data_IF_266378834351
#
_entry.id   IF_266378834351
#
_cell.length_a   1.000
_cell.length_b   1.000
_cell.length_c   1.000
_cell.angle_alpha   90.00
_cell.angle_beta   90.00
_cell.angle_gamma   90.00
#
_symmetry.space_group_name_H-M   'P 1'
#
loop_
_entity.id
_entity.type
_entity.pdbx_description
1 polymer ?
#
# COMPACT_ATOMS: atom_id res chain seq x y z
N UNK A 1 -6.18 23.73 -47.24
CA UNK A 1 -4.74 24.02 -46.28
C UNK A 1 -5.40 24.86 -44.80
N UNK A 2 -6.12 25.12 -44.67
CA UNK A 2 -7.17 25.85 -43.85
C UNK A 2 -7.79 24.81 -43.01
N UNK A 3 -8.25 23.87 -43.53
CA UNK A 3 -9.29 22.42 -42.22
C UNK A 3 -7.96 21.83 -41.62
N UNK A 4 -6.80 21.23 -42.09
CA UNK A 4 -5.52 20.12 -41.58
C UNK A 4 -5.10 21.10 -40.29
N UNK A 5 -4.53 22.33 -40.52
CA UNK A 5 -4.31 23.13 -39.24
C UNK A 5 -5.08 23.27 -38.06
N UNK A 6 -6.62 23.23 -38.52
CA UNK A 6 -7.56 23.29 -37.27
C UNK A 6 -7.98 21.84 -36.45
N UNK A 7 -7.58 21.01 -37.35
CA UNK A 7 -7.67 19.39 -36.87
C UNK A 7 -6.21 19.03 -35.75
N UNK A 8 -4.93 19.34 -36.30
CA UNK A 8 -4.06 19.47 -35.89
C UNK A 8 -3.76 20.10 -34.20
N UNK A 9 -4.40 21.21 -33.92
CA UNK A 9 -4.89 21.82 -32.94
C UNK A 9 -5.75 21.44 -32.30
N UNK A 10 -6.73 20.72 -32.53
CA UNK A 10 -8.11 19.81 -31.56
C UNK A 10 -7.04 18.59 -31.25
N UNK A 11 -6.04 18.06 -31.94
CA UNK A 11 -5.52 16.82 -31.42
C UNK A 11 -4.41 17.11 -30.26
N UNK A 12 -3.92 18.03 -30.72
CA UNK A 12 -2.63 18.91 -29.34
C UNK A 12 -3.18 19.45 -28.14
N UNK A 13 -4.61 19.96 -28.04
CA UNK A 13 -5.21 20.24 -27.29
C UNK A 13 -6.05 19.02 -26.55
N UNK A 14 -5.91 18.17 -27.23
CA UNK A 14 -6.69 16.98 -26.24
C UNK A 14 -5.55 16.41 -25.74
N UNK A 15 -4.20 16.12 -26.43
CA UNK A 15 -3.05 15.14 -25.98
C UNK A 15 -2.69 16.11 -24.94
N UNK A 16 -2.66 17.43 -24.92
CA UNK A 16 -2.47 17.90 -23.69
C UNK A 16 -3.23 17.59 -22.26
N UNK A 17 -4.66 17.07 -22.75
CA UNK A 17 -5.60 17.53 -21.45
C UNK A 17 -5.29 15.97 -21.04
N UNK A 18 -5.43 14.81 -21.98
CA UNK A 18 -5.20 14.07 -21.46
C UNK A 18 -3.88 13.36 -20.98
N UNK A 19 -2.67 14.42 -21.26
CA UNK A 19 -1.92 14.15 -20.77
C UNK A 19 -1.74 14.54 -19.02
N UNK A 20 -2.48 15.80 -18.64
CA UNK A 20 -2.90 16.63 -17.88
C UNK A 20 -3.26 15.42 -16.70
N UNK A 21 -4.26 14.73 -17.46
CA UNK A 21 -5.05 13.88 -16.70
C UNK A 21 -4.65 12.15 -16.05
N UNK A 22 -3.44 12.03 -17.36
CA UNK A 22 -2.92 10.77 -16.58
C UNK A 22 -1.49 11.36 -15.45
N UNK A 23 -1.33 12.41 -15.34
CA UNK A 23 -0.23 13.26 -14.59
C UNK A 23 -1.21 13.22 -13.09
N UNK A 24 -2.07 14.11 -13.22
CA UNK A 24 -3.30 14.05 -12.15
C UNK A 24 -3.75 12.83 -11.24
N UNK A 25 -3.76 11.63 -11.96
CA UNK A 25 -4.57 10.38 -11.48
C UNK A 25 -3.39 9.31 -11.45
N UNK A 26 -1.92 9.59 -11.88
CA UNK A 26 -0.40 8.60 -12.12
C UNK A 26 -0.68 7.81 -10.56
N UNK A 27 -1.32 8.68 -9.68
CA UNK A 27 -1.61 7.07 -8.01
C UNK A 27 -2.50 6.32 -8.06
N UNK A 28 -3.94 6.74 -9.24
CA UNK A 28 -4.67 5.68 -9.41
C UNK A 28 -4.36 4.65 -10.60
N UNK A 29 -4.40 5.59 -11.62
CA UNK A 29 -3.48 3.92 -12.44
C UNK A 29 -2.38 3.29 -12.05
N UNK A 30 -1.43 3.76 -11.42
CA UNK A 30 -0.76 2.81 -10.75
C UNK A 30 -1.61 1.67 -10.51
N UNK A 31 -2.40 2.15 -9.55
CA UNK A 31 -2.77 0.82 -8.91
C UNK A 31 -3.38 -0.06 -9.21
N UNK A 32 -4.29 0.18 -10.46
CA UNK A 32 -5.24 -0.39 -11.67
C UNK A 32 -4.23 -1.16 -12.52
N UNK A 33 -3.32 -0.73 -12.91
CA UNK A 33 -1.88 -1.02 -13.77
C UNK A 33 -1.17 -2.35 -13.02
N UNK A 34 -1.11 -2.08 -11.40
CA UNK A 34 -0.57 -3.32 -10.30
C UNK A 34 -2.07 -4.14 -10.51
N UNK A 35 -3.05 -4.10 -9.81
CA UNK A 35 -3.84 -5.33 -9.72
C UNK A 35 -4.02 -6.07 -11.21
N UNK A 36 -3.72 -5.06 -12.31
CA UNK A 36 -3.99 -6.22 -13.36
C UNK A 36 -2.81 -7.07 -13.82
N UNK A 37 -1.76 -6.56 -13.21
CA UNK A 37 -0.44 -7.58 -13.13
C UNK A 37 -0.87 -8.57 -12.62
N UNK A 38 -1.26 -8.05 -11.43
CA UNK A 38 -1.24 -9.56 -10.38
C UNK A 38 -2.03 -10.47 -10.74
N UNK A 39 -3.73 -9.92 -11.51
CA UNK A 39 -4.31 -10.82 -12.00
C UNK A 39 -4.05 -11.75 -13.42
N UNK A 40 -3.66 -11.21 -14.09
CA UNK A 40 -2.47 -11.84 -15.26
C UNK A 40 -1.55 -12.35 -14.89
N UNK A 41 -1.03 -12.55 -13.63
CA UNK A 41 0.13 -13.14 -12.97
C UNK A 41 -0.20 -14.15 -12.40
N UNK A 42 -1.02 -14.26 -11.76
CA UNK A 42 -2.06 -15.38 -11.24
C UNK A 42 -2.59 -16.17 -12.02
N UNK A 43 -3.37 -15.87 -12.80
CA UNK A 43 -3.75 -16.64 -13.97
C UNK A 43 -2.46 -17.29 -14.62
N UNK A 44 -1.32 -16.69 -14.92
CA UNK A 44 -0.50 -17.57 -15.71
C UNK A 44 0.35 -18.62 -14.70
N UNK A 45 0.22 -18.16 -13.58
CA UNK A 45 0.96 -19.44 -12.83
C UNK A 45 -0.20 -20.70 -12.19
N UNK A 46 -1.36 -20.63 -12.98
CA UNK A 46 -2.11 -21.97 -13.13
C UNK A 46 -3.10 -21.76 -11.70
N UNK A 47 -3.13 -20.38 -11.13
CA UNK A 47 -4.36 -20.31 -10.11
C UNK A 47 -6.02 -20.28 -11.10
N UNK A 48 -7.22 -21.14 -10.23
CA UNK A 48 -8.35 -20.97 -10.62
C UNK A 48 -8.98 -18.88 -10.62
N UNK A 49 -8.75 -18.64 -11.43
CA UNK A 49 -9.45 -17.59 -12.04
C UNK A 49 -10.83 -17.11 -11.30
N UNK A 50 -11.85 -18.43 -11.06
CA UNK A 50 -12.80 -18.04 -9.85
C UNK A 50 -12.41 -17.43 -8.54
N UNK A 51 -11.46 -18.61 -8.40
CA UNK A 51 -10.45 -18.16 -7.24
C UNK A 51 -10.06 -16.79 -6.98
N UNK A 52 -9.45 -16.46 -8.02
CA UNK A 52 -8.78 -14.68 -7.77
C UNK A 52 -9.73 -14.00 -8.21
N UNK A 53 -10.26 -13.60 -8.86
CA UNK A 53 -11.85 -12.71 -8.95
C UNK A 53 -12.42 -12.64 -7.96
N UNK A 54 -12.67 -13.84 -7.15
CA UNK A 54 -13.45 -14.19 -5.69
C UNK A 54 -12.77 -13.05 -4.67
N UNK A 55 -11.12 -13.17 -4.70
CA UNK A 55 -9.97 -12.74 -3.97
C UNK A 55 -10.46 -11.35 -4.04
N UNK A 56 -10.12 -10.99 -5.51
CA UNK A 56 -9.75 -9.29 -5.61
C UNK A 56 -11.02 -8.69 -5.58
N UNK A 57 -12.34 -9.69 -5.40
CA UNK A 57 -13.86 -8.67 -5.01
C UNK A 57 -13.71 -8.63 -3.69
N UNK A 58 -13.84 -9.50 -3.14
CA UNK A 58 -13.64 -9.31 -1.26
C UNK A 58 -12.69 -8.28 -1.05
N UNK A 59 -11.48 -8.26 -1.45
CA UNK A 59 -10.17 -7.21 -1.08
C UNK A 59 -11.03 -5.83 -1.77
N UNK A 60 -11.16 -5.69 -2.39
CA UNK A 60 -12.09 -4.43 -3.26
C UNK A 60 -13.31 -4.20 -2.23
N UNK A 61 -13.97 -4.74 -2.05
CA UNK A 61 -15.55 -4.60 -0.98
C UNK A 61 -14.83 -4.19 0.34
N UNK A 62 -13.71 -5.11 0.86
CA UNK A 62 -13.55 -5.07 2.12
C UNK A 62 -12.85 -3.39 1.69
N UNK A 63 -11.95 -3.11 1.21
CA UNK A 63 -11.16 -1.84 1.09
C UNK A 63 -12.38 -0.47 1.44
N UNK A 64 -13.20 -0.46 0.74
CA UNK A 64 -14.34 0.45 0.17
C UNK A 64 -14.94 0.09 1.57
N UNK A 65 -15.52 -0.88 2.56
CA UNK A 65 -16.07 -0.72 3.80
C UNK A 65 -14.89 -0.12 4.63
N UNK A 66 -13.64 0.04 4.53
CA UNK A 66 -12.80 0.61 5.71
C UNK A 66 -12.92 1.42 5.34
N UNK A 67 -12.72 1.92 3.74
CA UNK A 67 -12.88 3.51 3.56
C UNK A 67 -14.18 4.32 3.99
N UNK A 68 -15.16 3.42 4.35
CA UNK A 68 -16.64 4.29 4.54
C UNK A 68 -16.32 4.15 6.12
N UNK A 69 -16.04 3.46 6.72
CA UNK A 69 -15.95 3.42 7.94
C UNK A 69 -14.94 4.85 8.29
N UNK A 70 -13.83 4.37 7.98
CA UNK A 70 -13.05 5.75 8.68
C UNK A 70 -13.30 7.25 8.21
N UNK A 71 -13.99 7.29 6.77
CA UNK A 71 -15.52 8.62 6.61
C UNK A 71 -15.80 8.82 7.78
N UNK A 72 -16.72 7.81 8.20
CA UNK A 72 -17.48 8.05 9.46
C UNK A 72 -17.02 8.35 10.83
N UNK A 73 -15.51 8.11 11.08
CA UNK A 73 -14.82 7.99 12.07
C UNK A 73 -14.25 9.31 12.04
N UNK A 74 -13.78 9.90 10.91
CA UNK A 74 -13.07 11.15 10.40
C UNK A 74 -14.08 12.19 11.32
N UNK A 75 -15.53 11.88 10.95
CA UNK A 75 -16.84 13.33 11.10
C UNK A 75 -16.51 13.45 13.11
N UNK A 76 -16.11 12.75 13.96
CA UNK A 76 -15.79 12.64 14.91
C UNK A 76 -14.20 12.74 15.54
N UNK A 77 -13.44 14.09 15.99
CA UNK A 77 -12.79 14.80 15.97
C UNK A 77 -11.40 14.50 16.70
N UNK A 78 -12.24 13.65 18.47
CA UNK A 78 -11.21 13.18 18.86
C UNK A 78 -11.28 12.23 19.16
N UNK A 79 -12.81 11.29 19.52
CA UNK A 79 -12.84 9.66 18.88
C UNK A 79 -12.49 9.24 17.68
N UNK A 80 -12.41 9.68 16.83
CA UNK A 80 -12.18 9.40 15.32
C UNK A 80 -10.55 8.92 15.28
N UNK A 81 -9.60 9.72 15.68
CA UNK A 81 -7.76 8.63 15.62
C UNK A 81 -7.61 7.86 16.66
N UNK A 82 -8.56 7.67 17.31
CA UNK A 82 -8.46 6.77 18.84
C UNK A 82 -8.76 5.69 17.98
N UNK A 83 -10.49 5.39 17.75
CA UNK A 83 -10.99 4.50 17.07
C UNK A 83 -10.14 3.63 15.30
N UNK A 84 -9.66 4.75 14.91
CA UNK A 84 -9.00 4.33 13.76
C UNK A 84 -7.41 3.65 13.92
N UNK A 85 -7.13 3.97 15.49
CA UNK A 85 -5.58 3.32 15.90
C UNK A 85 -6.47 1.58 16.08
N UNK A 86 -7.45 1.92 16.98
CA UNK A 86 -8.04 0.43 17.16
C UNK A 86 -7.89 -0.60 16.13
N UNK A 87 -8.47 0.36 15.47
CA UNK A 87 -8.64 -0.70 13.73
C UNK A 87 -7.81 -1.01 12.91
N UNK A 88 -6.63 -0.29 13.20
CA UNK A 88 -5.12 -0.96 12.39
C UNK A 88 -4.52 -1.98 13.27
N UNK A 89 -4.91 -2.22 14.67
CA UNK A 89 -4.29 -3.30 15.37
C UNK A 89 -4.29 -4.31 14.63
N UNK A 90 -5.32 -5.27 14.22
CA UNK A 90 -5.08 -6.23 13.21
C UNK A 90 -4.60 -6.23 12.03
N UNK A 91 -4.29 -5.29 11.83
CA UNK A 91 -2.98 -4.98 10.31
C UNK A 91 -1.52 -5.19 10.89
N UNK A 92 -1.31 -4.52 12.17
CA UNK A 92 0.20 -4.61 12.93
C UNK A 92 0.19 -6.00 13.25
N UNK A 93 -0.99 -7.05 13.96
CA UNK A 93 -0.68 -8.09 14.43
C UNK A 93 -0.13 -9.01 12.87
N UNK A 94 -1.08 -8.98 12.14
CA UNK A 94 -0.82 -9.20 10.56
C UNK A 94 0.85 -9.27 10.33
N UNK A 95 1.56 -8.36 9.75
CA UNK A 95 2.60 -7.58 9.94
C UNK A 95 3.64 -8.04 10.65
N UNK A 96 3.62 -7.90 11.33
CA UNK A 96 4.18 -8.61 13.11
C UNK A 96 4.08 -10.47 12.55
N UNK A 97 3.38 -10.86 12.84
CA UNK A 97 2.96 -12.18 12.41
C UNK A 97 3.71 -12.91 11.40
N UNK A 98 3.34 -11.88 10.13
CA UNK A 98 4.50 -12.61 9.10
C UNK A 98 5.85 -12.66 9.16
N UNK A 99 6.42 -11.42 9.71
CA UNK A 99 7.85 -11.27 10.55
C UNK A 99 8.34 -12.06 11.20
N UNK A 100 7.39 -12.61 12.23
CA UNK A 100 8.23 -13.72 12.64
C UNK A 100 7.86 -15.15 11.55
N UNK A 101 6.80 -15.56 11.20
CA UNK A 101 6.74 -16.64 10.10
C UNK A 101 7.82 -16.58 9.27
N UNK A 102 8.18 -15.50 8.29
CA UNK A 102 9.79 -14.92 7.56
C UNK A 102 10.98 -15.73 8.42
N UNK A 103 10.53 -15.21 9.75
CA UNK A 103 11.84 -15.83 10.35
C UNK A 103 11.95 -16.53 10.80
N UNK A 104 11.44 -17.62 11.08
CA UNK A 104 11.26 -19.05 11.39
C UNK A 104 11.63 -19.55 10.25
N UNK A 105 10.93 -19.44 8.78
CA UNK A 105 11.80 -19.86 7.68
C UNK A 105 12.92 -20.14 7.33
N UNK A 106 13.82 -18.64 7.42
CA UNK A 106 15.11 -18.57 7.47
C UNK A 106 15.98 -19.24 8.36
N UNK A 107 15.23 -19.44 9.73
CA UNK A 107 15.99 -20.11 10.86
C UNK A 107 16.26 -21.34 9.78
N UNK A 108 15.37 -22.03 9.41
CA UNK A 108 15.15 -23.56 9.23
C UNK A 108 16.08 -23.47 8.13
N UNK A 109 16.49 -22.67 6.93
CA UNK A 109 17.64 -22.28 6.14
C UNK A 109 19.11 -22.51 6.54
N UNK A 110 19.22 -21.80 7.76
CA UNK A 110 20.52 -21.72 8.43
C UNK A 110 21.13 -20.29 8.35
N UNK A 111 19.58 -19.48 8.46
CA UNK A 111 19.94 -18.26 8.22
C UNK A 111 20.41 -17.47 9.61
N UNK A 112 20.42 -17.94 11.15
CA UNK A 112 20.03 -18.05 12.12
C UNK A 112 20.69 -16.46 12.87
N UNK A 113 22.10 -16.05 12.38
CA UNK A 113 23.21 -15.69 12.56
C UNK A 113 22.48 -14.06 12.27
N UNK A 114 21.97 -13.97 10.63
CA UNK A 114 21.55 -12.95 10.45
C UNK A 114 19.84 -12.65 10.96
N UNK A 115 19.24 -13.37 11.02
CA UNK A 115 17.66 -13.33 11.57
C UNK A 115 17.91 -12.45 12.92
N UNK A 116 19.04 -12.69 13.72
CA UNK A 116 19.31 -12.18 14.83
C UNK A 116 20.21 -10.93 14.99
N UNK A 117 20.99 -10.76 14.07
CA UNK A 117 21.78 -9.66 14.09
C UNK A 117 20.29 -8.37 13.46
N UNK A 118 19.76 -8.70 12.68
CA UNK A 118 18.34 -7.91 12.08
C UNK A 118 18.03 -7.26 13.41
N UNK A 119 17.52 -8.27 14.34
CA UNK A 119 16.38 -8.23 15.48
C UNK A 119 17.46 -7.21 16.35
N UNK A 120 18.78 -7.37 16.40
CA UNK A 120 19.29 -6.71 17.27
C UNK A 120 20.01 -5.37 16.79
N UNK A 121 19.71 -5.13 15.72
CA UNK A 121 20.11 -3.87 14.61
C UNK A 121 18.77 -3.17 14.74
N UNK A 122 17.75 -3.87 15.00
CA UNK A 122 16.42 -3.17 15.13
C UNK A 122 15.96 -2.59 16.40
N UNK A 123 16.46 -3.80 17.32
CA UNK A 123 16.05 -2.80 18.50
C UNK A 123 17.15 -1.91 19.29
N UNK A 124 18.36 -2.12 18.83
CA UNK A 124 19.86 -0.70 19.01
C UNK A 124 19.03 0.54 18.46
N UNK A 125 18.60 0.76 16.96
CA UNK A 125 18.10 1.39 16.07
C UNK A 125 16.46 2.38 16.91
N UNK A 126 16.01 1.43 17.10
CA UNK A 126 14.50 2.06 17.72
C UNK A 126 14.56 2.27 19.90
N UNK A 127 15.67 2.19 20.33
CA UNK A 127 16.24 2.34 21.93
C UNK A 127 17.18 3.82 21.06
N UNK A 128 18.10 3.88 20.66
CA UNK A 128 18.57 5.18 20.10
C UNK A 128 18.19 6.30 19.41
N UNK A 129 17.06 5.90 18.22
CA UNK A 129 16.07 6.86 18.43
C UNK A 129 15.18 7.70 19.41
N UNK A 130 14.44 6.68 20.20
CA UNK A 130 13.82 6.73 21.36
C UNK A 130 14.86 7.94 22.61
N UNK A 131 16.28 7.24 23.10
CA UNK A 131 16.62 7.87 23.73
C UNK A 131 17.11 9.49 22.56
N UNK A 132 17.55 9.35 21.53
CA UNK A 132 17.19 10.74 20.57
C UNK A 132 16.08 11.86 20.56
N UNK A 133 15.26 11.03 20.67
CA UNK A 133 13.83 11.65 20.84
C UNK A 133 13.95 12.62 22.34
N UNK A 134 14.22 11.64 22.79
CA UNK A 134 14.29 12.35 24.54
C UNK A 134 15.34 13.65 24.65
N UNK A 135 16.25 13.29 24.76
CA UNK A 135 17.39 14.17 24.90
C UNK A 135 16.95 15.50 23.84
N UNK A 136 16.28 15.31 22.45
CA UNK A 136 16.42 16.64 21.48
C UNK A 136 15.42 17.12 21.76
N UNK A 137 14.32 16.61 23.28
CA UNK A 137 13.00 17.30 22.96
C UNK A 137 13.66 18.32 24.60
N UNK A 138 14.31 17.75 25.26
CA UNK A 138 15.36 18.34 26.57
C UNK A 138 15.80 19.85 26.17
N UNK A 139 16.27 19.50 25.01
CA UNK A 139 17.46 20.54 24.47
C UNK A 139 16.47 21.25 23.66
#
# INVERSE_FOLDING_TARGET
>A
MQSDNKFLRRINSALKSIWNFLYSFRKIILIWVAIAIFVTVAIALGLDRKAVAFLVIVIGLLSQAFIGLLNIIALIPIVGPIIAKVLALPFYWLLNSLGYFVSVVAIKKGYKKEVLNYRVLTVVFLVGLLVGFVLGKII
#
